data_IF_694611653094
#
_entry.id   IF_694611653094
#
_cell.length_a   1.000
_cell.length_b   1.000
_cell.length_c   1.000
_cell.angle_alpha   90.00
_cell.angle_beta   90.00
_cell.angle_gamma   90.00
#
_symmetry.space_group_name_H-M   'P 1'
#
loop_
_entity.id
_entity.type
_entity.pdbx_description
1 polymer ?
#
# COMPACT_ATOMS: atom_id res chain seq x y z
N UNK A 1 20.36 13.91 -17.92
CA UNK A 1 20.49 13.96 -16.33
C UNK A 1 18.89 13.89 -15.58
N UNK A 2 17.64 14.19 -16.22
CA UNK A 2 16.91 13.86 -15.77
C UNK A 2 16.23 12.37 -15.67
N UNK A 3 16.49 11.43 -16.14
CA UNK A 3 16.67 10.14 -16.39
C UNK A 3 17.18 9.80 -15.32
N UNK A 4 18.55 9.78 -14.52
CA UNK A 4 19.29 9.04 -13.68
C UNK A 4 18.07 9.01 -11.87
N UNK A 5 17.63 10.78 -11.92
CA UNK A 5 16.74 10.94 -11.05
C UNK A 5 15.37 10.44 -11.10
N UNK A 6 14.47 9.71 -12.15
CA UNK A 6 13.61 9.02 -12.50
C UNK A 6 13.67 7.89 -11.88
N UNK A 7 15.02 7.00 -12.03
CA UNK A 7 15.08 6.15 -12.24
C UNK A 7 15.85 5.69 -10.55
N UNK A 8 15.88 6.69 -9.79
CA UNK A 8 16.35 6.70 -8.46
C UNK A 8 15.11 6.69 -7.68
N UNK A 9 14.07 8.00 -7.59
CA UNK A 9 12.64 7.96 -7.05
C UNK A 9 12.19 6.24 -7.34
N UNK A 10 11.91 5.79 -8.23
CA UNK A 10 11.62 4.13 -8.64
C UNK A 10 12.15 3.59 -8.04
N UNK A 11 13.41 3.29 -7.92
CA UNK A 11 14.05 2.55 -7.23
C UNK A 11 13.94 2.67 -5.21
N UNK A 12 13.12 4.02 -4.98
CA UNK A 12 12.95 4.25 -3.27
C UNK A 12 11.26 3.75 -3.10
N UNK A 13 10.90 4.07 -4.59
CA UNK A 13 9.78 3.65 -4.44
C UNK A 13 9.20 2.28 -4.20
N UNK A 14 10.02 1.33 -5.14
CA UNK A 14 9.96 -0.40 -5.07
C UNK A 14 10.46 -0.69 -4.16
N UNK A 15 11.46 0.04 -3.28
CA UNK A 15 11.47 -0.22 -1.88
C UNK A 15 10.99 -0.13 -0.60
N UNK A 16 10.53 1.10 -0.92
CA UNK A 16 9.12 1.34 0.21
C UNK A 16 7.77 1.23 0.39
N UNK A 17 7.52 1.38 -0.28
CA UNK A 17 5.90 1.23 -1.19
C UNK A 17 5.44 -0.07 -1.03
N UNK A 18 6.62 -1.61 -1.21
CA UNK A 18 5.40 -2.49 -0.80
C UNK A 18 5.67 -2.77 0.80
N UNK A 19 6.70 -2.36 1.61
CA UNK A 19 6.33 -2.46 3.05
C UNK A 19 4.86 -1.74 4.00
N UNK A 20 5.61 -0.22 3.35
CA UNK A 20 4.20 0.28 3.49
C UNK A 20 2.46 -0.19 3.32
N UNK A 21 2.11 -1.14 1.76
CA UNK A 21 1.39 -1.80 1.51
C UNK A 21 1.16 -2.99 3.26
N UNK A 22 1.60 -3.51 3.08
CA UNK A 22 2.43 -4.76 3.60
C UNK A 22 1.94 -4.33 5.33
N UNK A 23 2.24 -3.00 6.13
CA UNK A 23 2.06 -2.73 6.90
C UNK A 23 0.83 -2.69 7.40
N UNK A 24 -0.04 -2.04 6.62
CA UNK A 24 -1.53 -1.35 6.68
C UNK A 24 -2.53 -2.46 6.20
N UNK A 25 -1.91 -2.94 5.08
CA UNK A 25 -2.68 -4.41 5.07
C UNK A 25 -2.52 -5.17 6.42
N UNK A 26 -1.94 -5.71 6.84
CA UNK A 26 -1.90 -6.40 8.34
C UNK A 26 -2.59 -5.69 9.43
N UNK A 27 -2.16 -4.29 9.39
CA UNK A 27 -2.72 -3.51 10.29
C UNK A 27 -4.53 -3.61 10.53
N UNK A 28 -5.10 -3.63 9.34
CA UNK A 28 -6.41 -4.03 8.55
C UNK A 28 -7.09 -5.28 9.21
N UNK A 29 -6.53 -6.09 8.74
CA UNK A 29 -6.75 -7.60 8.58
C UNK A 29 -6.79 -7.68 10.40
N UNK A 30 -5.68 -7.23 11.28
CA UNK A 30 -5.91 -7.01 12.76
C UNK A 30 -7.49 -6.24 13.13
N UNK A 31 -7.54 -4.96 12.76
CA UNK A 31 -8.34 -4.46 13.44
C UNK A 31 -9.92 -5.28 12.49
N UNK A 32 -10.23 -6.04 11.62
CA UNK A 32 -10.78 -6.64 10.92
C UNK A 32 -11.15 -8.03 12.16
N UNK A 33 -10.12 -8.51 12.29
CA UNK A 33 -10.44 -9.79 13.48
C UNK A 33 -10.77 -9.81 14.65
N UNK A 34 -10.42 -8.29 15.53
CA UNK A 34 -10.91 -7.99 16.05
C UNK A 34 -12.36 -7.44 16.39
N UNK A 35 -12.49 -7.00 15.34
CA UNK A 35 -13.94 -6.07 15.22
C UNK A 35 -15.29 -7.74 15.44
N UNK A 36 -14.23 -8.82 14.78
CA UNK A 36 -15.25 -9.84 14.28
C UNK A 36 -15.62 -10.41 15.28
N UNK A 37 -14.94 -10.28 16.64
CA UNK A 37 -14.82 -11.10 18.02
C UNK A 37 -15.27 -10.04 19.09
N UNK A 38 -15.22 -8.82 18.88
CA UNK A 38 -15.92 -7.58 19.69
C UNK A 38 -16.96 -6.81 18.69
N UNK A 39 -18.13 -7.13 18.40
CA UNK A 39 -18.64 -6.21 17.42
C UNK A 39 -18.71 -5.04 18.32
N UNK A 40 -18.78 -4.51 19.40
CA UNK A 40 -18.91 -3.60 20.35
C UNK A 40 -17.81 -2.37 20.15
N UNK A 41 -16.49 -2.33 19.41
CA UNK A 41 -15.74 -1.78 18.96
C UNK A 41 -15.86 -0.86 18.02
N UNK A 42 -16.73 -1.57 16.94
CA UNK A 42 -16.72 -0.86 15.92
C UNK A 42 -15.79 -0.19 14.91
N UNK A 43 -14.50 -0.96 15.69
CA UNK A 43 -13.53 -0.51 14.53
C UNK A 43 -13.27 -0.60 12.86
N UNK A 44 -14.36 -1.12 12.19
CA UNK A 44 -14.52 -0.85 10.79
C UNK A 44 -15.32 0.23 9.98
N UNK A 45 -16.02 0.23 11.30
CA UNK A 45 -17.05 1.62 11.13
C UNK A 45 -16.63 3.10 11.20
N UNK A 46 -15.35 3.25 12.32
CA UNK A 46 -15.07 4.41 11.95
C UNK A 46 -14.10 4.82 11.18
N UNK A 47 -14.18 6.33 11.11
CA UNK A 47 -13.59 7.29 10.48
C UNK A 47 -12.07 6.92 9.71
N UNK A 48 -10.77 6.63 10.76
CA UNK A 48 -9.97 6.05 10.63
C UNK A 48 -9.46 5.15 9.78
N UNK A 49 -10.24 3.92 10.04
CA UNK A 49 -10.03 2.26 9.19
C UNK A 49 -10.18 3.02 8.05
N UNK A 50 -11.57 3.32 7.66
CA UNK A 50 -11.99 3.91 6.29
C UNK A 50 -10.82 4.66 5.63
N UNK A 51 -10.17 5.64 5.88
CA UNK A 51 -9.36 6.60 5.57
C UNK A 51 -8.23 5.29 5.40
N UNK A 52 -7.47 4.71 6.44
CA UNK A 52 -6.55 3.45 6.37
C UNK A 52 -6.70 2.88 4.66
N UNK A 53 -8.28 2.36 4.75
CA UNK A 53 -8.17 1.71 3.62
C UNK A 53 -8.21 2.25 2.09
N UNK A 54 -8.71 3.49 1.96
CA UNK A 54 -8.44 4.05 1.42
C UNK A 54 -6.64 4.56 0.68
N UNK A 55 -5.90 4.56 2.10
CA UNK A 55 -4.50 4.90 2.25
C UNK A 55 -4.26 3.33 1.21
N UNK A 56 -4.57 2.39 1.46
CA UNK A 56 -3.66 0.80 1.18
C UNK A 56 -4.25 1.13 -0.05
N UNK A 57 -5.35 1.16 -0.65
CA UNK A 57 -5.91 1.12 -2.26
C UNK A 57 -5.02 2.27 -3.06
N UNK A 58 -4.90 3.40 -2.69
CA UNK A 58 -4.26 3.83 -3.54
C UNK A 58 -2.65 3.48 -3.69
N UNK A 59 -2.45 3.22 -2.57
CA UNK A 59 0.07 2.89 -2.15
C UNK A 59 0.24 1.64 -3.00
N UNK A 60 -1.38 0.56 -2.61
CA UNK A 60 -1.46 -0.78 -3.65
C UNK A 60 -1.81 -0.40 -5.13
N UNK A 61 -2.22 0.66 -5.61
CA UNK A 61 -2.72 0.87 -7.24
C UNK A 61 -1.35 1.61 -8.01
N UNK A 62 -0.50 2.49 -7.05
CA UNK A 62 0.38 3.18 -7.10
C UNK A 62 2.03 1.99 -7.37
N UNK A 63 1.87 1.16 -5.99
CA UNK A 63 2.93 0.09 -6.58
C UNK A 63 2.37 -0.43 -7.90
N UNK A 64 1.18 -1.08 -7.91
CA UNK A 64 0.87 -2.05 -9.45
C UNK A 64 1.49 -1.45 -10.45
N UNK A 65 1.05 0.38 -10.62
CA UNK A 65 1.47 0.34 -11.56
C UNK A 65 3.22 0.39 -11.61
N UNK A 66 3.96 0.93 -10.96
CA UNK A 66 5.48 1.12 -10.42
C UNK A 66 6.32 -0.15 -10.80
N UNK A 67 5.29 -1.58 -10.19
CA UNK A 67 5.76 -2.64 -10.99
C UNK A 67 5.93 -3.18 -12.36
N UNK A 68 4.39 -2.62 -13.00
CA UNK A 68 4.56 -2.91 -14.00
C UNK A 68 5.32 -2.63 -15.35
N UNK A 69 5.53 -1.47 -14.86
CA UNK A 69 6.25 -0.30 -15.57
C UNK A 69 8.25 -0.82 -15.60
N UNK A 70 8.34 -1.42 -14.43
CA UNK A 70 9.68 -1.54 -14.04
C UNK A 70 10.17 -3.56 -14.91
N UNK A 71 9.05 -3.81 -14.75
CA UNK A 71 8.50 -5.14 -15.09
C UNK A 71 8.99 -4.91 -17.12
N UNK A 72 7.95 -4.42 -17.67
CA UNK A 72 8.15 -4.30 -19.10
C UNK A 72 9.63 -3.35 -19.45
N UNK A 73 10.13 -2.60 -18.60
CA UNK A 73 11.42 -2.27 -18.64
C UNK A 73 12.51 -3.01 -19.02
N UNK A 74 12.10 -3.96 -17.99
CA UNK A 74 13.81 -5.14 -18.08
C UNK A 74 13.30 -6.25 -18.91
N UNK A 75 11.88 -6.29 -19.82
CA UNK A 75 12.35 -7.34 -20.62
C UNK A 75 12.14 -6.46 -22.14
N UNK A 76 12.86 -5.63 -22.28
CA UNK A 76 13.48 -4.98 -23.38
C UNK A 76 14.86 -5.36 -23.16
#
# INVERSE_FOLDING_TARGET
MFNKILEKVIQIILKVLPHVCLIISLAYIVLYIIDRVNPSMDFIGFWFTKAMLLALAITSAVLGVVVIIFLNSRRK
#
